data_IF_473499984593
#
_entry.id   IF_473499984593
#
_cell.length_a   1.000
_cell.length_b   1.000
_cell.length_c   1.000
_cell.angle_alpha   90.00
_cell.angle_beta   90.00
_cell.angle_gamma   90.00
#
_symmetry.space_group_name_H-M   'P 1'
#
loop_
_entity.id
_entity.type
_entity.pdbx_description
1 polymer ?
#
# COMPACT_ATOMS: atom_id res chain seq x y z
N UNK A 1 -11.60 -5.70 -50.13
CA UNK A 1 -11.28 -5.08 -48.81
C UNK A 1 -10.80 -6.42 -47.64
N UNK A 2 -9.63 -6.31 -47.24
CA UNK A 2 -9.85 -7.83 -46.50
C UNK A 2 -9.95 -7.26 -44.86
N UNK A 3 -10.81 -7.74 -44.57
CA UNK A 3 -11.57 -8.05 -43.00
C UNK A 3 -10.36 -8.78 -41.86
N UNK A 4 -8.98 -8.78 -43.02
CA UNK A 4 -7.42 -8.89 -41.94
C UNK A 4 -6.85 -8.04 -41.07
N UNK A 5 -7.32 -6.63 -41.65
CA UNK A 5 -6.28 -5.50 -40.97
C UNK A 5 -6.87 -5.06 -39.48
N UNK A 6 -8.42 -5.58 -39.30
CA UNK A 6 -8.30 -5.38 -38.08
C UNK A 6 -7.85 -5.85 -36.77
N UNK A 7 -7.30 -6.95 -36.73
CA UNK A 7 -6.49 -7.61 -35.62
C UNK A 7 -5.01 -6.83 -35.23
N UNK A 8 -4.03 -5.69 -35.88
CA UNK A 8 -2.86 -5.48 -35.82
C UNK A 8 -2.48 -4.83 -34.72
N UNK A 9 -3.91 -3.76 -34.25
CA UNK A 9 -3.34 -3.16 -32.97
C UNK A 9 -3.28 -4.13 -31.88
N UNK A 10 -2.42 -4.61 -31.05
CA UNK A 10 -2.26 -4.88 -30.04
C UNK A 10 -2.55 -4.24 -29.11
N UNK A 11 -2.81 -5.01 -27.55
CA UNK A 11 -2.97 -4.17 -26.65
C UNK A 11 -1.75 -2.73 -26.31
N UNK A 12 -2.69 -2.00 -26.02
CA UNK A 12 -1.40 -0.62 -26.10
C UNK A 12 -0.39 -1.26 -25.20
N UNK A 13 0.87 -0.66 -25.48
CA UNK A 13 1.80 -0.99 -24.49
C UNK A 13 1.85 -0.59 -23.16
N UNK A 14 2.35 -1.30 -22.36
CA UNK A 14 2.17 -1.20 -20.88
C UNK A 14 2.78 0.47 -20.49
N UNK A 15 3.29 1.43 -21.17
CA UNK A 15 3.99 2.16 -20.92
C UNK A 15 2.36 3.36 -21.03
N UNK A 16 1.60 3.10 -21.50
CA UNK A 16 0.20 4.09 -21.40
C UNK A 16 -0.69 4.30 -20.21
N UNK A 17 -0.72 2.61 -19.46
CA UNK A 17 -1.26 3.19 -18.79
C UNK A 17 -0.12 3.69 -16.72
N UNK A 18 0.67 4.22 -17.19
CA UNK A 18 1.16 4.90 -15.95
C UNK A 18 1.22 5.98 -15.94
N UNK A 19 -0.46 6.16 -15.67
CA UNK A 19 -1.16 7.13 -14.88
C UNK A 19 -0.59 7.75 -13.52
N UNK A 20 0.11 8.76 -14.13
CA UNK A 20 0.52 9.12 -12.80
C UNK A 20 1.22 9.35 -11.05
N UNK A 21 2.04 8.41 -10.89
CA UNK A 21 2.05 7.58 -9.83
C UNK A 21 3.61 8.38 -9.40
N UNK A 22 3.32 9.48 -8.82
CA UNK A 22 4.95 10.09 -8.85
C UNK A 22 5.13 9.26 -7.41
N UNK A 23 6.39 8.72 -7.10
CA UNK A 23 7.01 8.27 -5.95
C UNK A 23 7.30 9.33 -5.00
N UNK A 24 6.85 9.71 -3.90
CA UNK A 24 7.39 10.44 -2.64
C UNK A 24 8.72 10.00 -2.27
N UNK A 25 9.65 10.94 -1.77
CA UNK A 25 10.95 10.55 -1.16
C UNK A 25 10.76 9.87 -0.27
N UNK A 26 11.32 8.87 -0.13
CA UNK A 26 11.53 8.22 1.33
C UNK A 26 11.74 9.24 2.22
N UNK A 27 11.34 9.07 3.66
CA UNK A 27 11.53 9.85 4.95
C UNK A 27 12.74 9.07 5.37
N UNK A 28 13.26 9.88 5.91
CA UNK A 28 14.84 9.26 6.82
C UNK A 28 14.02 8.87 8.09
N UNK A 29 13.47 8.40 8.31
CA UNK A 29 12.87 7.62 9.51
C UNK A 29 13.41 6.17 10.39
N UNK A 30 13.78 5.37 11.10
CA UNK A 30 13.82 4.14 11.72
C UNK A 30 12.82 3.63 12.01
N UNK A 31 12.32 2.68 11.27
CA UNK A 31 11.20 1.84 11.93
C UNK A 31 11.50 0.75 12.86
N UNK A 32 10.76 1.46 14.24
CA UNK A 32 11.06 0.66 15.36
C UNK A 32 10.32 -0.78 15.26
N UNK A 33 9.55 -0.32 15.07
CA UNK A 33 7.93 -1.39 15.10
C UNK A 33 8.05 -1.98 13.73
N UNK A 34 8.38 -3.36 12.86
CA UNK A 34 8.37 -3.60 11.44
C UNK A 34 6.89 -4.15 11.22
N UNK A 35 6.10 -4.60 12.49
CA UNK A 35 4.91 -5.01 12.37
C UNK A 35 3.86 -4.62 13.54
N UNK A 36 2.95 -3.70 13.50
CA UNK A 36 1.92 -3.16 14.32
C UNK A 36 2.01 -3.97 15.31
N UNK A 37 1.71 -3.48 17.02
CA UNK A 37 1.48 -3.70 17.78
C UNK A 37 0.39 -4.19 18.27
N UNK A 38 -0.36 -4.75 18.61
CA UNK A 38 -1.91 -5.37 18.40
C UNK A 38 -2.25 -5.04 20.11
N UNK A 39 -3.66 -5.04 20.54
CA UNK A 39 -3.78 -4.84 22.26
C UNK A 39 -3.44 -6.20 22.61
N UNK A 40 -3.79 -6.36 23.64
CA UNK A 40 -4.23 -7.41 24.44
C UNK A 40 -5.23 -7.96 24.30
N UNK A 41 -5.41 -9.57 24.69
CA UNK A 41 -7.06 -9.80 24.75
C UNK A 41 -7.68 -9.34 26.36
N UNK A 42 -6.87 -9.33 27.00
CA UNK A 42 -7.68 -8.38 28.52
C UNK A 42 -7.73 -7.04 28.10
N UNK A 43 -6.78 -6.35 27.19
CA UNK A 43 -7.44 -4.76 27.15
C UNK A 43 -8.58 -4.69 25.66
N UNK A 44 -8.49 -5.81 25.10
CA UNK A 44 -10.12 -5.93 24.39
C UNK A 44 -11.18 -6.04 24.99
N UNK A 45 -10.80 -7.24 26.30
CA UNK A 45 -12.04 -7.17 27.09
C UNK A 45 -12.61 -6.36 27.86
N UNK A 46 -11.38 -5.40 28.64
CA UNK A 46 -11.78 -4.74 29.52
C UNK A 46 -12.21 -2.98 28.84
N UNK A 47 -11.44 -3.06 27.31
CA UNK A 47 -11.73 -1.65 26.65
C UNK A 47 -12.61 -1.98 24.94
N UNK A 48 -13.21 -3.05 24.56
CA UNK A 48 -13.68 -3.00 23.50
C UNK A 48 -13.18 -2.32 22.48
N UNK A 49 -13.15 -0.62 22.19
CA UNK A 49 -12.83 -0.10 21.27
C UNK A 49 -11.53 -0.13 21.29
N UNK A 50 -10.71 -1.31 21.66
CA UNK A 50 -9.15 -1.24 21.54
C UNK A 50 -8.35 -2.15 20.59
N UNK A 51 -9.94 -2.72 20.11
CA UNK A 51 -9.46 -4.31 19.29
C UNK A 51 -8.68 -3.58 17.68
N UNK A 52 -9.46 -2.64 17.50
CA UNK A 52 -9.03 -1.91 16.43
C UNK A 52 -7.60 -1.69 16.41
N UNK A 53 -7.13 -1.09 17.26
CA UNK A 53 -5.73 -0.53 17.83
C UNK A 53 -5.05 -1.24 17.05
N UNK A 54 -3.66 0.05 16.24
CA UNK A 54 -2.81 -0.78 15.54
C UNK A 54 -1.37 0.16 16.30
N UNK A 55 -0.70 -0.03 17.28
CA UNK A 55 0.51 0.74 17.24
C UNK A 55 2.00 0.93 16.33
N UNK A 56 2.28 2.30 16.04
CA UNK A 56 3.40 1.75 15.09
C UNK A 56 4.55 2.90 15.50
N UNK A 57 5.70 2.25 16.02
CA UNK A 57 6.50 3.57 16.24
C UNK A 57 7.34 3.88 14.94
N UNK A 58 7.99 5.23 14.97
CA UNK A 58 9.36 5.22 14.35
C UNK A 58 10.50 6.34 14.95
N UNK A 59 11.67 6.50 15.02
CA UNK A 59 12.55 7.33 15.72
C UNK A 59 13.13 8.58 14.72
N UNK A 60 12.69 9.45 14.60
CA UNK A 60 13.46 10.45 13.70
C UNK A 60 15.15 10.36 13.47
N UNK A 61 15.68 10.19 12.48
CA UNK A 61 17.24 9.82 12.04
C UNK A 61 17.83 11.83 12.52
#
# INVERSE_FOLDING_TARGET
ASLREALRTGPPEKSEFLYGFKRRPKPTVKIITKKPVMPSEEEIRDNPRSRSAKLRIIERI
#
